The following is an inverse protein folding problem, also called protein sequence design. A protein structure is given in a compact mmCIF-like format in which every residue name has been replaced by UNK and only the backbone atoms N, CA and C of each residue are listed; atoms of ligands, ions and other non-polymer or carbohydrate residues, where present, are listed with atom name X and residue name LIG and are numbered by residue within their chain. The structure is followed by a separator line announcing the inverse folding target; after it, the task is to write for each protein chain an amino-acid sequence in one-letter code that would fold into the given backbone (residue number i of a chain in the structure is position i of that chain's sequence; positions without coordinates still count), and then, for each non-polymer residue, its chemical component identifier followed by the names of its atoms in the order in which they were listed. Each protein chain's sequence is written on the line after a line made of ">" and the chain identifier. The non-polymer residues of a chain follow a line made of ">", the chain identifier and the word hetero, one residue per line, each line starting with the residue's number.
data_IF_374668167563
#
_entry.id   IF_374668167563
#
_cell.length_a   1.000
_cell.length_b   1.000
_cell.length_c   1.000
_cell.angle_alpha   90.00
_cell.angle_beta   90.00
_cell.angle_gamma   90.00
#
_symmetry.space_group_name_H-M   'P 1'
#
loop_
_entity.id
_entity.type
_entity.pdbx_description
1 polymer ?
#
# COMPACT_ATOMS: atom_id res chain seq x y z
N UNK A 1 -12.48 3.76 8.47
CA UNK A 1 -11.05 3.32 9.75
C UNK A 1 -12.17 2.60 10.77
N UNK A 2 -11.35 1.83 11.55
CA UNK A 2 -11.91 0.51 12.28
C UNK A 2 -10.62 0.48 13.75
N UNK A 3 -11.17 0.45 14.50
CA UNK A 3 -10.52 0.51 16.32
C UNK A 3 -10.82 -0.88 16.90
N UNK A 4 -10.26 -2.08 17.28
CA UNK A 4 -10.41 -3.12 18.08
C UNK A 4 -9.64 -3.15 18.91
N UNK A 5 -9.74 -3.34 20.52
CA UNK A 5 -9.00 -4.00 21.02
C UNK A 5 -7.66 -4.49 20.84
N UNK A 6 -6.69 -4.28 21.17
CA UNK A 6 -5.16 -5.09 21.19
C UNK A 6 -5.35 -6.48 21.95
N UNK A 7 -4.27 -7.62 21.45
CA UNK A 7 -3.90 -8.85 22.06
C UNK A 7 -3.17 -8.18 23.51
N UNK A 8 -2.30 -7.05 23.59
CA UNK A 8 -1.88 -6.65 24.93
C UNK A 8 -2.88 -6.20 25.38
N UNK A 9 -2.75 -6.64 26.72
CA UNK A 9 -4.26 -5.57 27.75
C UNK A 9 -3.83 -3.77 27.68
N UNK A 10 -4.55 -3.08 27.40
CA UNK A 10 -4.85 -2.25 28.03
C UNK A 10 -4.88 -1.14 26.28
N UNK A 11 -3.96 -2.00 25.59
CA UNK A 11 -3.97 -0.87 23.97
C UNK A 11 -5.09 -1.80 22.80
N UNK A 12 -4.86 -0.76 22.16
CA UNK A 12 -6.15 -0.78 21.21
C UNK A 12 -4.95 -0.71 19.67
N UNK A 13 -5.53 -0.64 18.55
CA UNK A 13 -5.32 -0.67 17.12
C UNK A 13 -6.22 0.04 16.57
N UNK A 14 -5.45 0.77 15.16
CA UNK A 14 -6.44 1.11 14.26
C UNK A 14 -5.91 0.67 12.79
N UNK A 15 -7.12 0.31 12.37
CA UNK A 15 -6.57 -0.43 10.88
C UNK A 15 -7.72 0.52 10.27
N UNK A 16 -7.04 0.74 8.83
CA UNK A 16 -7.40 1.30 7.54
C UNK A 16 -7.44 -0.17 6.61
N UNK A 17 -8.65 -0.11 5.46
CA UNK A 17 -8.96 -1.29 4.68
C UNK A 17 -8.96 -0.86 3.31
N UNK A 18 -8.08 -0.98 2.12
CA UNK A 18 -7.77 -0.71 0.81
C UNK A 18 -8.63 -1.83 0.29
N UNK A 19 -9.28 -1.96 -0.80
CA UNK A 19 -9.97 -3.06 -1.69
C UNK A 19 -9.13 -3.63 -2.94
N UNK A 20 -8.30 -2.64 -3.32
CA UNK A 20 -7.71 -3.10 -4.25
C UNK A 20 -5.87 -3.37 -4.38
N UNK A 21 -5.54 -3.41 -3.20
CA UNK A 21 -3.83 -3.33 -2.97
C UNK A 21 -2.95 -4.53 -4.04
N UNK A 22 -3.22 -5.48 -3.58
CA UNK A 22 -2.64 -6.55 -4.30
C UNK A 22 -2.99 -7.34 -5.50
N UNK A 23 -4.67 -7.17 -5.51
CA UNK A 23 -5.33 -7.43 -6.40
C UNK A 23 -5.19 -6.04 -7.74
N UNK A 24 -5.00 -5.16 -8.15
CA UNK A 24 -4.34 -4.47 -8.59
C UNK A 24 -3.52 -4.89 -9.53
N UNK A 25 -2.52 -5.33 -9.05
CA UNK A 25 -1.08 -6.21 -9.88
C UNK A 25 -1.42 -7.36 -10.43
N UNK A 26 -2.01 -7.95 -9.37
CA UNK A 26 -2.85 -9.71 -9.90
C UNK A 26 -3.39 -9.37 -11.24
N UNK A 27 -4.52 -8.03 -10.94
CA UNK A 27 -5.17 -8.14 -11.99
C UNK A 27 -4.50 -7.74 -13.21
N UNK A 28 -3.38 -6.60 -13.55
CA UNK A 28 -2.55 -6.19 -14.23
C UNK A 28 -2.01 -7.88 -15.09
N UNK A 29 -1.56 -8.52 -14.04
CA UNK A 29 -0.30 -9.35 -15.10
C UNK A 29 -1.85 -10.44 -15.46
N UNK A 30 -3.24 -10.79 -15.09
CA UNK A 30 -4.13 -11.50 -15.58
C UNK A 30 -4.25 -11.34 -17.14
N UNK A 31 -4.58 -9.87 -17.22
CA UNK A 31 -5.15 -9.33 -18.30
C UNK A 31 -4.41 -8.85 -19.05
N UNK A 32 -3.30 -7.91 -19.22
CA UNK A 32 -2.16 -7.82 -19.54
C UNK A 32 -0.80 -7.92 -19.82
N UNK A 33 -0.83 -8.82 -18.97
CA UNK A 33 1.01 -9.40 -18.97
C UNK A 33 0.44 -11.12 -18.61
N UNK A 34 -0.12 -11.80 -19.23
CA UNK A 34 0.13 -13.04 -18.93
C UNK A 34 1.01 -14.24 -19.20
N UNK A 35 1.00 -14.70 -17.97
CA UNK A 35 2.70 -15.68 -17.84
C UNK A 35 3.89 -15.07 -17.46
N UNK A 36 3.58 -13.63 -17.48
CA UNK A 36 4.91 -12.53 -16.81
C UNK A 36 4.69 -12.80 -15.53
N UNK A 37 6.02 -13.00 -14.82
CA UNK A 37 6.45 -13.04 -12.98
C UNK A 37 6.18 -11.65 -12.68
N UNK A 38 5.97 -11.68 -11.08
CA UNK A 38 5.62 -10.36 -10.54
C UNK A 38 7.12 -9.91 -10.26
N UNK A 39 8.04 -10.64 -10.31
CA UNK A 39 9.82 -9.80 -9.87
C UNK A 39 9.94 -8.93 -11.85
N UNK A 40 9.57 -9.85 -12.78
CA UNK A 40 9.72 -9.31 -14.48
C UNK A 40 8.71 -8.05 -14.28
N UNK A 41 7.74 -8.09 -13.52
CA UNK A 41 7.15 -6.56 -13.83
C UNK A 41 7.18 -5.79 -12.43
N UNK A 42 7.86 -5.90 -11.40
CA UNK A 42 8.34 -5.27 -11.17
C UNK A 42 9.79 -4.44 -11.42
N UNK A 43 10.69 -5.26 -11.90
CA UNK A 43 11.70 -4.76 -12.70
C UNK A 43 11.42 -3.44 -14.02
N UNK A 44 10.61 -3.95 -14.63
CA UNK A 44 10.09 -3.07 -15.56
C UNK A 44 9.63 -2.35 -15.28
N UNK A 45 8.33 -2.01 -14.09
CA UNK A 45 8.20 -0.76 -13.77
C UNK A 45 9.52 -0.15 -12.92
N UNK A 46 10.34 -0.63 -12.88
CA UNK A 46 11.57 0.07 -12.15
C UNK A 46 12.18 1.02 -13.66
N UNK A 47 12.12 0.85 -14.58
CA UNK A 47 12.47 1.64 -15.80
C UNK A 47 11.83 2.59 -15.87
N UNK A 48 10.38 2.94 -15.76
CA UNK A 48 9.81 4.08 -15.55
C UNK A 48 10.15 5.02 -14.48
N UNK A 49 10.29 6.57 -14.92
CA UNK A 49 10.46 7.64 -14.27
C UNK A 49 9.40 7.85 -13.12
N UNK A 50 10.37 8.44 -11.66
CA UNK A 50 9.05 8.69 -10.80
C UNK A 50 7.67 8.86 -11.24
N UNK A 51 6.48 9.16 -10.32
CA UNK A 51 5.88 9.31 -11.09
C UNK A 51 5.02 8.43 -12.45
N UNK A 52 5.24 7.64 -13.06
CA UNK A 52 4.69 7.67 -14.03
C UNK A 52 4.71 8.24 -15.52
N UNK A 53 5.22 9.13 -15.35
CA UNK A 53 5.11 10.22 -16.74
C UNK A 53 3.87 11.18 -16.18
N UNK A 54 3.36 11.23 -14.79
CA UNK A 54 2.08 11.84 -14.73
C UNK A 54 0.55 10.79 -14.70
N UNK A 55 1.11 9.44 -15.06
CA UNK A 55 0.21 8.40 -15.21
C UNK A 55 -0.65 8.29 -13.58
N UNK A 56 -1.73 8.06 -13.65
CA UNK A 56 -2.53 7.22 -12.39
C UNK A 56 -3.03 6.56 -12.03
N UNK A 57 -3.01 5.19 -11.51
CA UNK A 57 -4.10 3.97 -11.51
C UNK A 57 -4.84 4.78 -10.14
N UNK A 58 -6.40 3.97 -10.02
CA UNK A 58 -7.03 4.52 -9.35
C UNK A 58 -6.85 2.27 -8.96
N UNK A 59 -7.33 1.90 -7.58
CA UNK A 59 -7.24 0.91 -7.32
C UNK A 59 -8.40 0.35 -7.05
N UNK A 60 -9.56 0.87 -7.09
CA UNK A 60 -10.72 0.91 -6.83
C UNK A 60 -11.33 -0.35 -7.86
N UNK A 61 -11.25 -1.23 -8.33
CA UNK A 61 -11.42 -2.60 -9.53
C UNK A 61 -12.68 -3.31 -8.18
N UNK A 62 -12.59 -3.31 -6.60
CA UNK A 62 -13.88 -3.69 -6.38
C UNK A 62 -14.60 -2.45 -5.19
N UNK A 63 -14.89 -1.28 -6.08
CA UNK A 63 -15.25 -0.08 -5.27
C UNK A 63 -13.66 -0.18 -3.87
N UNK A 64 -14.27 0.69 -3.22
CA UNK A 64 -13.13 1.42 -1.91
C UNK A 64 -13.48 1.00 -0.24
N UNK A 65 -12.98 0.70 0.15
CA UNK A 65 -13.45 0.71 1.57
C UNK A 65 -13.03 2.09 2.61
N UNK A 66 -11.59 2.06 3.00
CA UNK A 66 -10.92 2.98 3.78
C UNK A 66 -10.12 4.15 2.51
N UNK A 67 -10.30 5.22 2.16
CA UNK A 67 -11.30 6.15 3.34
C UNK A 67 -12.67 6.49 2.43
N UNK A 68 -13.41 6.02 1.57
CA UNK A 68 -14.19 6.52 0.78
C UNK A 68 -15.51 5.55 0.98
N UNK A 69 -15.61 4.40 1.33
CA UNK A 69 -16.63 3.47 1.77
C UNK A 69 -17.92 3.93 0.52
N UNK A 70 -17.41 3.33 -0.84
CA UNK A 70 -17.78 3.56 -1.80
C UNK A 70 -17.74 2.37 -2.28
N UNK A 71 -18.67 1.31 -3.10
CA UNK A 71 -18.92 0.15 -3.80
C UNK A 71 -19.09 0.46 -4.85
N UNK A 72 -19.11 2.00 -5.51
CA UNK A 72 -19.30 1.92 -6.91
C UNK A 72 -18.61 2.68 -7.58
N UNK A 73 -17.25 3.18 -7.09
CA UNK A 73 -16.20 3.87 -7.48
C UNK A 73 -15.81 2.48 -8.36
N UNK A 74 -15.34 3.25 -9.69
CA UNK A 74 -14.52 2.31 -10.43
C UNK A 74 -12.91 2.53 -10.32
N UNK A 75 -12.25 1.19 -10.41
CA UNK A 75 -10.65 1.33 -10.64
C UNK A 75 -10.58 1.69 -12.09
N UNK A 76 -8.93 2.46 -12.62
CA UNK A 76 -8.61 2.38 -14.10
C UNK A 76 -7.08 3.53 -14.29
N UNK A 77 -7.11 4.13 -14.99
CA UNK A 77 -6.16 4.68 -15.32
C UNK A 77 -6.26 6.03 -15.68
N UNK A 78 -5.77 7.44 -15.12
CA UNK A 78 -5.87 8.37 -15.26
C UNK A 78 -4.73 9.44 -15.81
N UNK A 79 -5.13 10.45 -16.93
CA UNK A 79 -4.00 10.83 -17.42
C UNK A 79 -2.75 10.34 -18.74
N UNK A 80 -3.58 8.70 -19.08
CA UNK A 80 -3.12 8.53 -20.16
C UNK A 80 -2.80 8.86 -21.42
N UNK A 81 -1.66 9.18 -22.33
CA UNK A 81 -0.93 9.49 -23.21
C UNK A 81 -0.34 8.38 -24.06
N UNK A 82 -0.37 8.94 -25.56
CA UNK A 82 0.58 8.08 -26.52
C UNK A 82 2.22 7.95 -26.33
N UNK A 83 2.62 8.96 -25.30
CA UNK A 83 3.67 8.61 -24.75
C UNK A 83 3.67 7.36 -23.75
N UNK A 84 3.09 6.97 -23.34
CA UNK A 84 2.99 6.17 -21.83
C UNK A 84 3.33 4.58 -22.69
N UNK A 85 4.50 3.83 -21.74
CA UNK A 85 4.64 2.70 -22.13
C UNK A 85 3.98 1.59 -20.98
N UNK A 86 4.33 0.62 -21.50
CA UNK A 86 3.87 -0.43 -20.33
C UNK A 86 4.49 -0.36 -18.68
N UNK A 87 5.72 -0.04 -18.98
CA UNK A 87 6.09 0.00 -17.85
C UNK A 87 5.74 1.22 -16.73
N UNK A 88 5.37 2.15 -17.77
CA UNK A 88 4.91 3.35 -16.85
C UNK A 88 2.91 2.47 -16.65
N UNK A 89 2.05 1.84 -17.53
CA UNK A 89 0.96 1.55 -16.91
C UNK A 89 1.41 0.76 -15.45
N UNK A 90 2.56 -0.25 -15.32
CA UNK A 90 3.06 -1.02 -14.55
C UNK A 90 2.81 -0.35 -13.34
N UNK A 91 4.17 0.62 -13.12
CA UNK A 91 4.50 1.56 -11.99
C UNK A 91 3.32 2.18 -11.52
N UNK A 92 2.39 3.03 -12.24
CA UNK A 92 1.28 3.78 -11.93
C UNK A 92 0.12 2.79 -11.09
N UNK A 93 -0.06 1.67 -11.65
CA UNK A 93 -0.62 0.95 -10.81
C UNK A 93 -0.21 0.38 -9.11
N UNK A 94 1.49 0.37 -9.27
CA UNK A 94 2.15 0.14 -8.01
C UNK A 94 2.02 1.72 -7.09
N UNK A 95 2.44 2.87 -7.50
CA UNK A 95 1.82 3.92 -7.03
C UNK A 95 0.57 4.46 -6.48
N UNK A 96 -0.47 3.90 -7.50
CA UNK A 96 -1.59 4.11 -7.36
C UNK A 96 -2.39 3.50 -5.92
N UNK A 97 -1.83 1.59 -5.84
CA UNK A 97 -2.10 1.12 -4.42
C UNK A 97 -1.32 1.97 -3.46
N UNK A 98 -0.04 2.22 -3.93
CA UNK A 98 0.51 2.69 -2.58
C UNK A 98 0.07 4.05 -1.92
N UNK A 99 -0.33 4.75 -2.86
CA UNK A 99 -1.27 6.36 -2.70
C UNK A 99 -2.50 5.82 -1.59
N UNK A 100 -3.22 4.94 -2.38
CA UNK A 100 -4.71 3.96 -1.54
C UNK A 100 -4.09 4.24 0.28
N UNK A 101 -2.62 3.16 0.37
CA UNK A 101 -1.93 3.21 1.49
C UNK A 101 -1.70 4.49 2.27
N UNK A 102 -1.45 5.24 1.31
CA UNK A 102 -0.91 6.47 2.27
C UNK A 102 -2.68 7.49 2.55
N UNK A 103 -3.26 7.19 2.01
CA UNK A 103 -4.71 7.93 2.52
C UNK A 103 -5.16 7.31 4.17
N UNK A 104 -4.91 5.97 3.76
CA UNK A 104 -5.08 4.94 5.14
C UNK A 104 -3.85 5.51 6.36
N UNK A 105 -2.99 5.71 6.18
CA UNK A 105 -1.85 6.06 6.91
C UNK A 105 -2.28 7.45 7.44
N UNK A 106 -2.54 8.92 6.60
CA UNK A 106 -2.73 9.91 6.83
C UNK A 106 -3.89 10.39 7.84
N UNK A 107 -4.97 9.29 7.46
CA UNK A 107 -6.02 9.65 8.47
C UNK A 107 -5.49 8.58 9.75
N UNK A 108 -4.75 7.59 9.82
CA UNK A 108 -4.29 7.58 11.15
C UNK A 108 -3.40 8.53 11.91
N UNK A 109 -2.50 9.32 11.00
CA UNK A 109 -1.91 10.31 11.93
C UNK A 109 -2.85 11.58 12.04
N UNK A 110 -3.64 11.85 11.60
CA UNK A 110 -5.11 12.73 11.99
C UNK A 110 -5.66 12.39 13.23
N UNK A 111 -5.47 10.82 13.43
CA UNK A 111 -5.93 10.49 14.73
C UNK A 111 -5.26 10.56 15.71
N UNK A 112 -4.06 11.33 15.64
CA UNK A 112 -2.85 10.92 16.63
C UNK A 112 -1.99 10.00 16.62
N UNK A 113 -1.75 9.46 15.69
CA UNK A 113 -1.56 7.72 16.44
C UNK A 113 -0.02 8.59 15.43
N UNK A 114 1.21 8.25 16.23
CA UNK A 114 2.46 8.34 15.78
C UNK A 114 2.90 7.68 15.24
N UNK A 115 3.42 7.44 13.48
CA UNK A 115 3.80 6.88 13.04
C UNK A 115 5.47 6.79 12.61
N UNK A 116 6.11 6.29 13.11
CA UNK A 116 7.35 6.54 13.07
C UNK A 116 8.09 5.46 11.78
N UNK A 117 7.75 3.95 11.52
CA UNK A 117 8.07 2.91 10.53
C UNK A 117 6.89 2.26 10.50
N UNK A 118 7.23 1.71 9.15
CA UNK A 118 6.48 0.97 8.43
C UNK A 118 6.64 -0.25 7.79
N UNK A 119 6.53 -1.22 8.67
CA UNK A 119 6.56 -2.96 8.74
C UNK A 119 5.91 -3.08 7.64
N UNK A 120 5.99 -3.88 6.33
CA UNK A 120 5.71 -4.14 4.83
C UNK A 120 5.79 -5.83 5.12
N UNK A 121 4.79 -5.97 4.72
CA UNK A 121 4.77 -7.78 4.31
C UNK A 121 3.38 -8.30 2.99
N UNK A 122 4.09 -9.39 2.78
CA UNK A 122 3.29 -9.79 1.99
C UNK A 122 3.62 -9.64 0.35
N UNK A 123 3.27 -10.07 -0.67
CA UNK A 123 3.69 -10.28 -1.90
C UNK A 123 4.44 -8.72 -2.51
N UNK A 124 3.80 -7.99 -2.26
CA UNK A 124 4.68 -6.25 -3.07
C UNK A 124 5.48 -6.30 -1.86
N UNK A 125 5.94 -6.55 -0.66
CA UNK A 125 7.37 -6.52 0.07
C UNK A 125 8.01 -6.94 -0.16
N UNK A 126 8.15 -8.27 -0.98
CA UNK A 126 9.44 -9.05 -1.48
C UNK A 126 10.35 -8.16 -2.30
N UNK A 127 9.49 -7.15 -3.44
CA UNK A 127 10.05 -6.17 -4.51
C UNK A 127 10.66 -5.03 -3.82
N UNK A 128 12.14 -4.92 -3.77
CA UNK A 128 13.18 -4.17 -3.59
C UNK A 128 12.59 -2.46 -4.04
N UNK A 129 12.27 -3.21 -5.33
CA UNK A 129 11.43 -1.83 -6.06
C UNK A 129 10.13 -1.27 -5.26
N UNK A 130 9.14 -2.02 -4.80
CA UNK A 130 8.33 -1.27 -4.34
C UNK A 130 8.21 -0.82 -3.11
N UNK A 131 9.57 -1.74 -2.36
CA UNK A 131 9.70 -1.06 -0.76
C UNK A 131 9.70 0.08 -0.75
N UNK A 132 11.37 0.82 -2.00
CA UNK A 132 11.69 1.98 -1.88
C UNK A 132 10.45 3.09 -2.26
N UNK A 133 9.22 2.42 -3.56
CA UNK A 133 8.28 3.46 -3.89
C UNK A 133 7.44 3.95 -2.75
N UNK A 134 7.01 2.60 -1.79
CA UNK A 134 6.37 2.67 -0.71
C UNK A 134 6.94 3.81 0.18
N UNK A 135 8.48 3.74 0.64
CA UNK A 135 8.92 4.83 1.75
C UNK A 135 9.23 6.16 1.00
N UNK A 136 9.06 5.86 0.10
CA UNK A 136 9.28 7.56 -1.05
C UNK A 136 7.55 8.08 -0.63
N UNK A 137 6.68 7.33 -1.12
CA UNK A 137 4.70 7.41 -1.25
C UNK A 137 4.58 8.01 0.38
N UNK A 138 4.65 6.98 1.36
CA UNK A 138 4.54 7.51 2.54
C UNK A 138 5.46 8.46 3.45
N UNK A 139 6.60 8.65 2.57
CA UNK A 139 7.42 9.60 3.37
C UNK A 139 7.81 9.03 4.99
N UNK A 140 8.23 7.82 4.90
CA UNK A 140 8.54 6.74 6.34
C UNK A 140 9.67 5.84 6.15
N UNK A 141 9.94 5.58 7.43
CA UNK A 141 11.29 4.40 7.00
C UNK A 141 10.33 3.11 6.84
N UNK A 142 10.22 2.10 5.57
CA UNK A 142 9.78 0.74 5.84
C UNK A 142 10.74 -0.32 6.03
N UNK A 143 10.64 -1.42 6.63
CA UNK A 143 11.20 -2.65 6.84
C UNK A 143 10.66 -3.50 6.75
N UNK A 144 10.91 -5.05 6.52
CA UNK A 144 10.42 -6.47 6.27
C UNK A 144 10.98 -7.06 7.45
N UNK A 145 10.41 -7.86 7.94
CA UNK A 145 11.27 -8.54 8.82
C UNK A 145 11.42 -10.42 8.16
N UNK A 146 12.36 -10.99 9.40
CA UNK A 146 12.78 -11.82 8.45
C UNK A 146 11.90 -13.09 8.54
N UNK A 147 10.59 -12.80 9.21
CA UNK A 147 9.98 -13.96 9.51
C UNK A 147 8.66 -13.17 8.39
N UNK A 148 8.10 -13.82 7.49
CA UNK A 148 7.19 -13.53 6.65
C UNK A 148 5.62 -14.31 6.64
N UNK A 149 5.80 -14.68 7.45
CA UNK A 149 4.43 -15.54 8.26
C UNK A 149 3.77 -14.57 9.50
N UNK A 150 3.13 -13.64 8.96
CA UNK A 150 2.57 -12.49 10.07
C UNK A 150 1.53 -12.91 10.57
N UNK A 151 0.64 -13.67 10.54
CA UNK A 151 -0.67 -14.12 11.51
C UNK A 151 -0.24 -15.00 12.23
N UNK A 152 0.32 -16.26 11.65
CA UNK A 152 0.67 -17.97 12.42
C UNK A 152 2.07 -17.12 13.35
N UNK A 153 3.19 -16.36 12.56
CA UNK A 153 4.20 -15.94 13.76
C UNK A 153 4.00 -15.15 14.86
N UNK A 154 2.75 -14.18 14.84
CA UNK A 154 1.94 -13.43 15.58
C UNK A 154 0.99 -14.18 16.72
N UNK A 155 0.33 -15.10 16.10
CA UNK A 155 -0.26 -16.18 17.16
C UNK A 155 0.74 -16.88 18.01
N UNK A 156 1.80 -17.26 17.66
CA UNK A 156 2.70 -18.14 18.33
C UNK A 156 3.24 -17.18 19.35
N UNK A 157 3.36 -16.06 18.95
CA UNK A 157 4.10 -15.02 19.78
C UNK A 157 3.47 -14.68 21.07
N UNK A 158 1.97 -14.92 20.50
CA UNK A 158 1.20 -14.77 21.77
C UNK A 158 0.99 -16.00 22.72
N UNK A 159 0.86 -16.95 22.21
CA UNK A 159 0.84 -18.41 23.05
C UNK A 159 2.20 -18.36 23.91
N UNK A 160 3.10 -18.01 23.30
CA UNK A 160 4.79 -18.00 23.87
C UNK A 160 4.52 -17.17 25.10
N UNK A 161 4.16 -15.88 25.26
CA UNK A 161 4.61 -14.81 25.93
C UNK A 161 3.85 -15.00 27.42
N UNK A 162 2.97 -15.69 27.42
CA UNK A 162 2.83 -16.74 28.60
C UNK A 162 3.29 -17.44 29.91
N UNK A 163 4.23 -17.65 28.97
CA UNK A 163 5.55 -19.10 29.49
C UNK A 163 6.88 -18.17 29.85
N UNK A 164 6.94 -17.02 28.75
CA UNK A 164 8.18 -16.29 28.79
C UNK A 164 8.51 -14.79 29.05
N UNK A 165 7.05 -14.97 29.73
CA UNK A 165 7.12 -13.08 29.82
C UNK A 165 5.94 -12.65 29.58
N UNK A 166 6.16 -11.08 29.09
CA UNK A 166 4.75 -10.52 28.29
C UNK A 166 5.49 -10.42 26.39
N UNK A 167 4.26 -9.88 26.41
CA UNK A 167 4.13 -9.87 24.64
C UNK A 167 5.21 -8.50 24.12
N UNK A 168 5.50 -7.68 24.65
CA UNK A 168 6.16 -6.74 24.38
C UNK A 168 8.10 -7.93 24.42
N UNK A 169 8.56 -8.27 25.42
CA UNK A 169 9.45 -9.00 25.79
C UNK A 169 9.77 -10.29 24.77
N UNK A 170 8.53 -10.93 24.14
CA UNK A 170 8.81 -11.75 23.25
C UNK A 170 9.03 -10.84 21.59
N UNK A 171 8.57 -9.66 21.79
CA UNK A 171 8.76 -9.19 20.16
C UNK A 171 10.10 -8.63 20.01
N UNK A 172 10.21 -8.09 21.56
CA UNK A 172 12.00 -7.51 21.40
C UNK A 172 12.55 -9.24 20.94
N UNK A 173 12.57 -10.33 21.85
CA UNK A 173 13.71 -11.52 21.49
C UNK A 173 12.85 -11.91 20.08
N UNK A 174 12.54 -11.89 19.48
CA UNK A 174 11.48 -13.08 18.54
C UNK A 174 11.37 -11.34 16.88
N UNK A 175 11.17 -10.60 16.98
CA UNK A 175 10.82 -10.06 15.83
C UNK A 175 12.02 -9.41 15.30
N UNK A 176 12.78 -9.66 14.16
CA UNK A 176 14.00 -9.09 13.49
C UNK A 176 13.58 -8.59 11.89
N UNK A 177 13.81 -7.19 12.14
CA UNK A 177 14.00 -6.15 11.25
C UNK A 177 15.62 -6.54 10.07
N UNK A 178 14.87 -6.92 9.08
CA UNK A 178 16.06 -7.41 8.02
C UNK A 178 16.13 -6.32 6.86
N UNK A 179 15.62 -6.22 6.02
CA UNK A 179 15.63 -4.91 5.10
C UNK A 179 14.89 -3.51 5.47
N UNK A 180 15.78 -2.13 5.58
CA UNK A 180 15.41 -0.92 6.01
C UNK A 180 15.66 -0.35 4.56
N UNK A 181 14.57 0.33 4.03
CA UNK A 181 14.60 1.83 3.39
C UNK A 181 14.30 3.19 4.00
N UNK A 182 14.68 4.08 3.72
CA UNK A 182 14.56 5.45 4.26
C UNK A 182 13.89 5.76 3.01
N UNK A 183 13.43 6.87 2.97
CA UNK A 183 12.54 7.85 2.05
C UNK A 183 13.71 9.13 1.02
N UNK A 184 14.24 8.83 0.11
CA UNK A 184 14.65 9.91 -0.45
C UNK A 184 13.88 10.94 -0.40
N UNK A 185 14.67 12.21 -0.17
CA UNK A 185 14.22 13.45 0.60
C UNK A 185 13.56 14.24 -1.18
N UNK A 186 13.79 14.34 -1.95
CA UNK A 186 13.46 14.20 -3.40
C UNK A 186 12.11 13.43 -3.75
N UNK A 187 12.54 12.42 -3.82
CA UNK A 187 11.01 11.35 -4.48
C UNK A 187 9.90 11.86 -3.25
N UNK A 188 9.86 11.89 -1.94
CA UNK A 188 8.84 12.01 -0.93
C UNK A 188 8.50 13.54 -1.19
N UNK A 189 8.93 14.74 -1.76
CA UNK A 189 8.38 15.35 -2.32
C UNK A 189 7.67 15.60 -2.70
N UNK A 190 8.50 14.76 -4.17
CA UNK A 190 7.45 15.30 -5.32
C UNK A 190 6.13 14.06 -5.30
N UNK A 191 5.98 12.76 -4.30
CA UNK A 191 5.06 12.14 -4.24
C UNK A 191 4.08 12.90 -3.29
N UNK A 192 4.38 13.40 -2.47
CA UNK A 192 3.62 14.29 -1.65
C UNK A 192 2.31 15.74 -2.25
N UNK A 193 3.69 15.82 -3.49
CA UNK A 193 2.64 16.38 -4.74
C UNK A 193 1.59 15.79 -5.91
N UNK A 194 1.92 14.61 -5.46
CA UNK A 194 1.63 14.14 -6.71
C UNK A 194 0.07 12.99 -5.79
N UNK A 195 0.45 12.67 -4.51
CA UNK A 195 -0.71 12.41 -3.58
C UNK A 195 -1.61 13.09 -3.67
N UNK A 196 -1.33 14.67 -3.57
CA UNK A 196 -2.67 15.69 -3.41
C UNK A 196 -3.41 15.36 -4.65
N UNK A 197 -2.83 15.73 -5.97
CA UNK A 197 -3.72 15.26 -6.96
C UNK A 197 -4.36 13.86 -6.86
N UNK A 198 -3.85 12.70 -6.73
CA UNK A 198 -4.39 11.13 -6.75
C UNK A 198 -5.50 11.29 -6.10
N UNK A 199 -5.56 12.21 -4.55
CA UNK A 199 -6.96 12.51 -3.65
C UNK A 199 -8.06 13.11 -4.55
N UNK A 200 -8.15 14.41 -5.30
CA UNK A 200 -8.60 15.06 -6.06
C UNK A 200 -9.92 14.16 -6.74
N UNK A 201 -9.23 12.86 -7.76
CA UNK A 201 -9.56 12.01 -8.19
C UNK A 201 -10.69 11.67 -7.69
N UNK A 202 -10.94 10.95 -7.23
CA UNK A 202 -12.20 10.59 -6.10
C UNK A 202 -13.28 11.45 -6.05
N UNK A 203 -13.13 12.84 -5.87
CA UNK A 203 -14.32 13.55 -5.92
C UNK A 203 -14.76 14.04 -7.27
N UNK A 204 -13.86 13.67 -8.34
CA UNK A 204 -14.25 14.16 -9.27
C UNK A 204 -14.83 13.10 -10.13
N UNK A 205 -14.57 11.89 -10.03
CA UNK A 205 -15.06 10.50 -10.63
C UNK A 205 -16.10 9.80 -10.05
N UNK A 206 -16.53 9.86 -8.92
CA UNK A 206 -17.00 9.52 -8.02
C UNK A 206 -18.95 9.73 -9.04
N UNK A 207 -19.40 11.01 -9.55
CA UNK A 207 -20.77 10.55 -9.95
C UNK A 207 -20.59 10.00 -11.01
N UNK A 208 -19.74 9.82 -11.59
CA UNK A 208 -19.64 9.49 -13.15
C UNK A 208 -19.66 8.04 -12.72
N UNK A 209 -18.98 7.44 -11.94
CA UNK A 209 -18.39 6.13 -11.33
C UNK A 209 -20.25 5.73 -10.84
N UNK A 210 -20.95 6.48 -10.35
CA UNK A 210 -22.24 6.00 -10.08
C UNK A 210 -23.14 5.97 -11.01
N UNK A 211 -22.73 6.54 -11.83
CA UNK A 211 -23.66 6.48 -13.37
C UNK A 211 -23.25 5.40 -14.54
N UNK A 212 -22.18 4.67 -14.35
CA UNK A 212 -21.86 3.45 -15.03
C UNK A 212 -22.16 2.46 -13.90
N UNK A 213 -22.52 2.23 -12.75
CA UNK A 213 -22.67 1.36 -11.70
C UNK A 213 -23.89 1.06 -11.79
N UNK A 214 -25.29 2.30 -12.45
CA UNK A 214 -26.52 2.11 -13.09
C UNK A 214 -26.85 1.67 -14.18
N UNK A 215 -25.65 1.18 -15.05
CA UNK A 215 -26.21 0.70 -16.63
C UNK A 215 -25.95 -0.66 -16.54
#
# INVERSE_FOLDING_TARGET
>A
MHTFCHAVRDKWHVMGVTQGAGLSLQWFRNQLAPGVEYDALTEEAAQSPVGAQGLFWLPYLMGERTPHLDATIRGGWVGLTARNTRADLIRAVIEGVSYSQRDCLDIIEELGVRVSDVRASGGGAKSAFWRRLLAGILNKRVVTLETQEGSAYGAALLALAGQYGSVPEMCRVAIRETDAVTPDAGEAAFYGKAHRVYQSMYPALKPICAEIAGL
#
